data_IF_094790071338
#
_entry.id   IF_094790071338
#
_cell.length_a   1.000
_cell.length_b   1.000
_cell.length_c   1.000
_cell.angle_alpha   90.00
_cell.angle_beta   90.00
_cell.angle_gamma   90.00
#
_symmetry.space_group_name_H-M   'P 1'
#
loop_
_entity.id
_entity.type
_entity.pdbx_description
1 polymer ?
#
# COMPACT_ATOMS: atom_id res chain seq x y z
N UNK A 1 -22.05 36.44 10.51
CA UNK A 1 -22.14 34.55 10.43
C UNK A 1 -22.19 34.48 8.54
N UNK A 2 -22.04 35.31 8.25
CA UNK A 2 -22.03 35.13 6.09
C UNK A 2 -20.77 34.03 6.01
N UNK A 3 -19.56 34.10 6.92
CA UNK A 3 -18.28 33.77 6.51
C UNK A 3 -18.17 32.17 6.89
N UNK A 4 -18.73 31.69 7.93
CA UNK A 4 -18.43 30.23 8.74
C UNK A 4 -19.08 29.14 8.06
N UNK A 5 -20.30 29.40 6.77
CA UNK A 5 -20.76 28.65 6.29
C UNK A 5 -20.17 28.00 5.06
N UNK A 6 -19.52 28.93 4.98
CA UNK A 6 -18.11 28.89 3.34
C UNK A 6 -16.75 28.24 3.69
N UNK A 7 -16.22 28.05 4.84
CA UNK A 7 -14.96 27.37 5.55
C UNK A 7 -15.38 26.17 6.16
N UNK A 8 -16.59 25.77 6.89
CA UNK A 8 -17.13 24.72 6.95
C UNK A 8 -17.19 23.73 5.58
N UNK A 9 -17.87 24.54 4.84
CA UNK A 9 -18.41 23.80 3.37
C UNK A 9 -16.65 23.21 3.03
N UNK A 10 -15.81 24.04 2.76
CA UNK A 10 -14.92 23.41 2.22
C UNK A 10 -13.81 22.55 2.90
N UNK A 11 -14.01 22.91 4.30
CA UNK A 11 -13.09 22.06 5.23
C UNK A 11 -13.86 20.49 5.36
N UNK A 12 -14.76 20.35 4.85
CA UNK A 12 -15.94 19.00 5.01
C UNK A 12 -15.30 17.94 3.71
N UNK A 13 -15.55 18.96 2.20
CA UNK A 13 -15.13 18.48 1.02
C UNK A 13 -13.65 17.93 0.85
N UNK A 14 -12.72 18.73 1.75
CA UNK A 14 -11.35 18.17 1.83
C UNK A 14 -10.89 17.42 2.57
N UNK A 15 -12.08 17.47 3.60
CA UNK A 15 -11.91 15.98 4.45
C UNK A 15 -12.40 14.33 3.85
N UNK A 16 -13.34 14.95 3.02
CA UNK A 16 -13.74 13.32 2.22
C UNK A 16 -12.64 12.95 0.82
N UNK A 17 -12.07 14.27 0.19
CA UNK A 17 -11.42 13.89 -1.18
C UNK A 17 -10.28 13.16 -0.73
N UNK A 18 -9.48 13.05 0.77
CA UNK A 18 -8.20 12.70 1.72
C UNK A 18 -8.96 11.17 2.37
N UNK A 19 -9.68 10.91 2.05
CA UNK A 19 -9.97 9.60 2.71
C UNK A 19 -10.44 8.68 1.61
N UNK A 20 -10.02 8.65 0.22
CA UNK A 20 -10.14 7.91 -0.81
C UNK A 20 -8.63 7.24 -1.57
N UNK A 21 -7.70 8.28 -1.07
CA UNK A 21 -6.89 8.09 -1.75
C UNK A 21 -6.21 6.86 -0.99
N UNK A 22 -5.98 5.83 -2.70
CA UNK A 22 -5.29 4.40 -2.38
C UNK A 22 -4.11 4.51 -2.50
N UNK A 23 -2.50 4.36 -2.09
CA UNK A 23 -1.54 4.47 -2.30
C UNK A 23 -0.96 2.85 -2.61
N UNK A 24 0.05 2.61 -3.17
CA UNK A 24 0.43 0.91 -3.09
C UNK A 24 1.52 0.94 -3.23
N UNK A 25 2.63 0.16 -2.72
CA UNK A 25 3.74 -0.65 -3.25
C UNK A 25 4.38 -2.18 -3.26
N UNK A 26 4.83 -2.32 -4.10
CA UNK A 26 4.92 -3.83 -4.41
C UNK A 26 6.17 -4.39 -4.13
N UNK A 27 6.29 -5.76 -4.30
CA UNK A 27 7.48 -6.35 -3.32
C UNK A 27 7.01 -7.77 -4.31
N UNK A 28 8.37 -8.28 -4.89
CA UNK A 28 8.89 -9.14 -5.39
C UNK A 28 9.94 -10.30 -4.31
N UNK A 29 9.35 -12.05 -4.71
CA UNK A 29 10.00 -12.99 -3.95
C UNK A 29 11.26 -12.78 -4.10
N UNK A 30 12.59 -12.80 -3.07
CA UNK A 30 14.26 -12.73 -3.57
C UNK A 30 14.20 -14.42 -4.15
N UNK A 31 14.02 -14.99 -3.58
CA UNK A 31 13.50 -16.58 -3.29
C UNK A 31 12.50 -17.11 -5.08
N UNK A 32 12.92 -17.86 -5.54
CA UNK A 32 11.85 -18.67 -6.33
C UNK A 32 11.03 -19.19 -5.62
N UNK A 33 9.48 -19.15 -6.05
CA UNK A 33 8.24 -19.53 -5.10
C UNK A 33 7.34 -19.22 -6.49
N UNK A 34 6.14 -20.18 -6.38
CA UNK A 34 4.76 -20.09 -7.31
C UNK A 34 3.98 -20.54 -6.63
N UNK A 35 2.97 -20.38 -7.31
CA UNK A 35 1.35 -20.67 -7.01
C UNK A 35 1.19 -22.02 -5.83
N UNK A 36 1.86 -22.97 -5.82
CA UNK A 36 1.92 -24.25 -4.75
C UNK A 36 3.14 -23.79 -3.42
N UNK A 37 2.93 -22.21 -3.52
CA UNK A 37 3.68 -22.26 -2.35
C UNK A 37 3.02 -20.94 -1.72
N UNK A 38 2.28 -20.62 -2.14
CA UNK A 38 1.74 -18.96 -2.30
C UNK A 38 0.99 -18.93 -0.53
N UNK A 39 0.48 -20.39 0.24
CA UNK A 39 0.41 -20.36 1.15
C UNK A 39 1.41 -19.49 2.20
N UNK A 40 2.69 -19.80 2.00
CA UNK A 40 3.83 -19.17 2.47
C UNK A 40 4.26 -17.67 2.41
N UNK A 41 4.24 -18.05 1.41
CA UNK A 41 4.01 -16.41 0.69
C UNK A 41 3.34 -15.25 1.03
N UNK A 42 1.84 -15.63 1.46
CA UNK A 42 0.83 -14.34 1.97
C UNK A 42 1.23 -14.75 3.28
N UNK A 43 1.27 -15.59 4.25
CA UNK A 43 1.75 -15.45 5.21
C UNK A 43 2.84 -14.77 5.33
N UNK A 44 3.55 -14.55 5.24
CA UNK A 44 5.14 -13.59 4.50
C UNK A 44 4.80 -12.23 4.34
N UNK A 45 3.87 -11.87 3.40
CA UNK A 45 3.06 -10.66 2.68
C UNK A 45 2.70 -9.96 3.91
N UNK A 46 1.78 -10.87 4.21
CA UNK A 46 0.93 -10.40 6.09
C UNK A 46 1.27 -9.68 7.12
N UNK A 47 2.99 -9.89 7.14
CA UNK A 47 4.17 -9.21 7.76
C UNK A 47 4.19 -7.78 7.34
N UNK A 48 3.98 -7.45 6.61
CA UNK A 48 4.10 -6.15 5.64
C UNK A 48 3.45 -5.25 6.11
N UNK A 49 2.13 -5.41 6.57
CA UNK A 49 1.19 -4.31 6.66
C UNK A 49 1.55 -3.95 8.05
N UNK A 50 1.76 -5.00 9.00
CA UNK A 50 2.53 -4.62 10.64
C UNK A 50 3.81 -3.78 10.33
N UNK A 51 4.93 -4.12 9.71
CA UNK A 51 5.92 -3.59 9.82
C UNK A 51 5.53 -1.91 9.52
N UNK A 52 4.68 -1.77 8.24
CA UNK A 52 4.46 -0.75 7.74
C UNK A 52 3.43 0.34 9.00
N UNK A 53 2.11 -0.47 9.58
CA UNK A 53 1.94 0.48 10.75
C UNK A 53 2.94 0.76 12.06
N UNK A 54 4.25 0.08 12.35
CA UNK A 54 5.24 0.63 13.03
C UNK A 54 5.74 1.87 12.42
N UNK A 55 6.25 1.63 11.53
CA UNK A 55 6.54 3.41 10.56
C UNK A 55 5.51 4.07 10.59
N UNK A 56 4.14 3.55 10.61
CA UNK A 56 3.35 4.93 10.53
C UNK A 56 3.27 5.53 11.52
N UNK A 57 3.05 4.98 13.00
CA UNK A 57 3.28 5.51 13.77
C UNK A 57 4.68 6.34 14.36
N UNK A 58 5.70 6.44 13.99
CA UNK A 58 6.75 7.13 14.17
C UNK A 58 6.52 8.24 13.05
N UNK A 59 6.34 8.42 12.16
CA UNK A 59 5.30 9.09 10.75
C UNK A 59 4.36 10.16 10.91
N UNK A 60 3.51 10.17 12.14
CA UNK A 60 2.68 10.71 12.24
C UNK A 60 1.22 10.16 11.46
N UNK A 61 1.29 8.93 11.48
CA UNK A 61 0.09 8.35 10.18
C UNK A 61 -0.09 8.67 8.89
N UNK A 62 0.99 9.29 8.52
CA UNK A 62 1.05 9.80 7.14
C UNK A 62 0.99 8.33 6.27
N UNK A 63 0.96 7.12 6.30
CA UNK A 63 0.45 6.02 5.42
C UNK A 63 -0.63 5.97 5.63
N UNK A 64 -1.53 6.26 6.69
CA UNK A 64 -2.90 5.98 6.94
C UNK A 64 -3.02 4.58 7.67
N UNK A 65 -4.44 4.72 8.25
CA UNK A 65 -4.81 3.73 9.48
C UNK A 65 -5.28 2.06 9.07
N UNK A 66 -5.42 2.13 7.43
CA UNK A 66 -5.83 0.88 7.04
C UNK A 66 -4.71 0.70 5.96
N UNK A 67 -3.62 0.01 6.65
CA UNK A 67 -3.01 -0.65 5.88
C UNK A 67 -3.62 -2.52 5.26
N UNK A 68 -3.33 -2.42 3.95
CA UNK A 68 -3.57 -3.97 3.33
C UNK A 68 -2.81 -4.59 3.02
N UNK A 69 -2.46 -6.07 2.92
CA UNK A 69 -1.66 -6.96 1.62
C UNK A 69 -2.29 -7.55 1.07
N UNK A 70 -2.13 -8.08 -0.25
CA UNK A 70 -2.09 -9.10 -1.30
C UNK A 70 -1.47 -9.72 -2.17
N UNK A 71 -1.30 -10.64 -1.83
CA UNK A 71 -0.02 -11.80 -2.65
C UNK A 71 -0.89 -12.96 -3.92
N UNK A 72 0.02 -12.64 -4.76
CA UNK A 72 0.00 -13.38 -5.93
C UNK A 72 1.31 -14.60 -6.29
N UNK A 73 1.04 -15.38 -7.11
CA UNK A 73 2.57 -16.14 -7.50
C UNK A 73 2.16 -16.11 -9.01
N UNK A 74 3.49 -16.94 -9.59
CA UNK A 74 3.37 -17.18 -10.99
C UNK A 74 3.28 -18.29 -10.81
N UNK A 75 2.95 -18.95 -12.38
CA UNK A 75 2.29 -20.20 -12.25
C UNK A 75 3.79 -21.44 -12.42
N UNK A 76 4.07 -22.46 -11.61
CA UNK A 76 5.16 -23.14 -11.22
C UNK A 76 5.82 -23.90 -12.33
N UNK A 77 5.16 -23.29 -13.59
CA UNK A 77 5.62 -24.13 -15.05
C UNK A 77 6.22 -23.03 -15.71
N UNK A 78 6.30 -21.67 -15.09
CA UNK A 78 7.05 -20.41 -15.52
C UNK A 78 8.36 -20.47 -15.44
N UNK A 79 9.09 -19.92 -16.33
CA UNK A 79 10.74 -19.82 -16.21
C UNK A 79 10.56 -19.10 -15.25
N UNK A 80 11.47 -19.36 -14.02
CA UNK A 80 11.75 -18.14 -12.92
C UNK A 80 10.45 -18.25 -11.70
N UNK A 81 9.86 -18.55 -11.19
CA UNK A 81 8.58 -18.16 -11.16
C UNK A 81 8.52 -17.46 -10.03
N UNK A 82 8.04 -16.27 -9.74
CA UNK A 82 8.45 -15.34 -8.93
C UNK A 82 6.94 -15.64 -7.75
N UNK A 83 6.87 -15.14 -6.28
CA UNK A 83 5.72 -14.56 -5.82
C UNK A 83 6.15 -12.65 -5.40
N UNK A 84 4.58 -12.31 -5.52
CA UNK A 84 4.65 -11.03 -5.21
C UNK A 84 3.49 -10.56 -4.12
N UNK A 85 4.00 -9.46 -3.48
CA UNK A 85 3.57 -9.01 -2.62
C UNK A 85 3.13 -7.24 -2.68
N UNK A 86 1.81 -6.89 -2.89
CA UNK A 86 1.15 -5.83 -2.93
C UNK A 86 0.65 -5.07 -1.27
N UNK A 87 1.38 -3.88 -0.83
CA UNK A 87 0.62 -3.64 0.28
C UNK A 87 0.37 -2.29 -0.71
N UNK A 88 -1.19 -2.21 -0.02
CA UNK A 88 -2.12 -0.95 -0.04
C UNK A 88 -2.43 -0.02 1.10
N UNK A 89 -2.80 1.18 1.06
CA UNK A 89 -2.30 2.11 2.15
C UNK A 89 -3.45 3.06 1.76
N UNK A 90 -4.54 2.87 2.61
CA UNK A 90 -5.58 3.82 2.54
C UNK A 90 -5.69 4.62 3.62
N UNK A 91 -6.21 5.71 2.95
CA UNK A 91 -6.27 7.26 3.64
C UNK A 91 -4.95 8.06 3.52
N UNK A 92 -4.48 7.45 2.79
CA UNK A 92 -3.13 7.91 2.55
C UNK A 92 -2.36 9.55 2.70
N UNK A 93 -1.91 10.13 4.09
CA UNK A 93 -2.04 11.61 3.52
C UNK A 93 -0.78 12.41 3.05
N UNK A 94 -1.24 12.18 1.47
CA UNK A 94 -0.05 12.65 0.41
C UNK A 94 0.14 14.08 1.04
N UNK A 95 -0.40 15.05 1.43
CA UNK A 95 0.11 16.61 2.06
C UNK A 95 1.48 16.50 2.89
N UNK A 96 1.16 15.52 3.87
CA UNK A 96 3.16 15.10 4.44
C UNK A 96 3.74 14.27 3.91
N UNK A 97 4.17 13.59 2.61
CA UNK A 97 4.66 13.16 1.83
C UNK A 97 3.90 12.45 0.72
N UNK A 98 4.67 12.77 -0.53
CA UNK A 98 4.17 11.59 -1.27
C UNK A 98 5.41 9.88 -1.70
N UNK A 99 6.27 9.97 -0.42
CA UNK A 99 7.36 8.96 -0.24
C UNK A 99 6.95 7.61 0.29
N UNK A 100 6.65 6.57 -0.01
CA UNK A 100 6.74 5.29 0.77
C UNK A 100 8.07 4.54 0.70
N UNK A 101 8.66 4.67 2.22
CA UNK A 101 9.76 4.37 2.49
C UNK A 101 9.73 2.78 1.65
N UNK A 102 10.78 2.18 1.31
CA UNK A 102 10.78 0.31 0.74
C UNK A 102 11.54 0.21 1.92
N UNK A 103 10.63 -0.68 3.07
CA UNK A 103 11.04 -1.17 3.99
C UNK A 103 12.01 -2.59 3.71
N UNK A 104 12.83 -2.71 4.55
CA UNK A 104 13.74 -4.14 4.51
C UNK A 104 13.04 -5.38 5.12
N UNK A 105 13.20 -6.69 4.25
CA UNK A 105 12.56 -7.89 4.07
C UNK A 105 13.44 -8.46 3.69
N UNK A 106 13.88 -10.04 4.46
CA UNK A 106 14.62 -11.07 4.53
C UNK A 106 13.89 -11.76 2.85
N UNK A 107 12.52 -11.91 2.94
CA UNK A 107 12.00 -12.19 1.43
C UNK A 107 11.78 -11.97 0.22
N UNK A 108 11.45 -10.49 1.07
CA UNK A 108 10.87 -9.60 -0.40
C UNK A 108 11.72 -8.23 -0.72
N UNK A 109 12.01 -8.46 -1.54
CA UNK A 109 12.40 -6.74 -2.77
C UNK A 109 11.44 -6.07 -3.47
N UNK A 110 12.16 -5.29 -3.53
CA UNK A 110 10.77 -3.95 -3.99
C UNK A 110 10.78 -4.22 -5.84
N UNK A 111 9.84 -5.14 -6.06
CA UNK A 111 9.43 -4.50 -7.31
C UNK A 111 9.67 -3.47 -8.64
N UNK A 112 10.68 -3.48 -9.25
CA UNK A 112 10.72 -1.72 -9.93
C UNK A 112 9.57 -1.74 -11.15
N UNK A 113 9.22 -2.97 -11.67
CA UNK A 113 8.13 -2.88 -12.61
C UNK A 113 7.04 -2.11 -12.15
N UNK A 114 6.41 -2.23 -10.84
CA UNK A 114 5.36 -1.49 -10.53
C UNK A 114 5.67 -0.53 -9.16
N UNK A 115 6.48 0.75 -9.24
CA UNK A 115 6.76 2.00 -8.68
C UNK A 115 5.90 1.79 -7.38
N UNK A 116 6.18 2.06 -6.32
CA UNK A 116 5.05 3.03 -5.33
C UNK A 116 4.79 4.12 -5.80
N UNK A 117 3.03 3.81 -5.69
CA UNK A 117 2.56 5.18 -6.24
C UNK A 117 0.85 5.19 -5.95
N UNK A 118 0.04 6.27 -6.31
CA UNK A 118 -1.31 6.46 -6.26
C UNK A 118 -1.94 5.25 -7.53
N UNK A 119 -3.07 4.27 -6.72
CA UNK A 119 -3.82 3.63 -7.63
C UNK A 119 -4.82 4.44 -8.51
N UNK A 120 -4.56 4.42 -9.85
CA UNK A 120 -5.47 4.89 -10.72
C UNK A 120 -7.05 4.95 -10.34
N UNK A 121 -7.63 6.14 -10.09
CA UNK A 121 -8.29 6.77 -9.61
C UNK A 121 -9.94 6.21 -10.13
N UNK A 122 -10.01 5.11 -10.92
CA UNK A 122 -11.38 4.44 -11.68
C UNK A 122 -11.24 3.45 -10.95
N UNK A 123 -10.98 3.15 -9.49
CA UNK A 123 -11.33 1.60 -8.71
C UNK A 123 -11.98 2.22 -7.28
N UNK A 124 -12.12 3.39 -7.06
CA UNK A 124 -12.63 3.85 -5.99
C UNK A 124 -13.87 4.42 -5.62
N UNK A 125 -14.77 3.77 -5.62
CA UNK A 125 -15.94 4.29 -5.36
C UNK A 125 -15.82 4.34 -4.10
N UNK A 126 -15.57 5.95 -3.72
CA UNK A 126 -16.25 6.85 -2.92
C UNK A 126 -17.73 7.76 -2.87
#
# INVERSE_FOLDING_TARGET
MQLLLPVLLVTNILGLASACTQWQIQFKSKSNGCELDAGLFRNLCNEMPAKYLIYNEQNKGRLGVHITASTFCDPCGQQSPRCYCLVQFWRYSEWISNYIPALPHDTWEIDPSLPAGQLSDETIDC
#
